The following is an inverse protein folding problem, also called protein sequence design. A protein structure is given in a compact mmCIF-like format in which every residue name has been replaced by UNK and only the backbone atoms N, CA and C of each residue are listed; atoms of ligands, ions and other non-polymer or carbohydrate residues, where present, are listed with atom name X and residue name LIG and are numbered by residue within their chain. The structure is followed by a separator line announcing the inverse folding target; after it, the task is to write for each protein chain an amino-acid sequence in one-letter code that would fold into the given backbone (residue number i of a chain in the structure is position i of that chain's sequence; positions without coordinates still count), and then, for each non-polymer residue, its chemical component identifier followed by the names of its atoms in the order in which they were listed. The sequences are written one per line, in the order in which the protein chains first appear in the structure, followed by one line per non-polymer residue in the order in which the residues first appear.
data_IF_508338513664
#
_entry.id   IF_508338513664
#
_cell.length_a   1.000
_cell.length_b   1.000
_cell.length_c   1.000
_cell.angle_alpha   90.00
_cell.angle_beta   90.00
_cell.angle_gamma   90.00
#
_symmetry.space_group_name_H-M   'P 1'
#
loop_
_entity.id
_entity.type
_entity.pdbx_description
1 polymer ?
#
# COMPACT_ATOMS: atom_id res chain seq x y z
N UNK A 1 3.59 -1.81 -20.94
CA UNK A 1 2.64 -0.83 -19.71
C UNK A 1 3.01 -1.29 -18.69
N UNK A 2 4.11 -0.43 -18.07
CA UNK A 2 4.74 -0.72 -16.57
C UNK A 2 3.51 -0.47 -15.60
N UNK A 3 3.99 -1.34 -14.54
CA UNK A 3 2.98 -1.60 -13.46
C UNK A 3 3.01 -0.26 -12.27
N UNK A 4 3.73 1.05 -12.29
CA UNK A 4 3.54 2.19 -12.21
C UNK A 4 2.44 2.88 -12.91
N UNK A 5 2.62 2.80 -14.39
CA UNK A 5 1.66 3.74 -15.00
C UNK A 5 0.26 3.03 -15.19
N UNK A 6 -0.10 1.85 -14.61
CA UNK A 6 -1.57 1.21 -14.20
C UNK A 6 -1.72 1.36 -12.86
N UNK A 7 -0.79 1.73 -12.00
CA UNK A 7 -1.42 2.19 -10.60
C UNK A 7 -1.75 3.70 -10.82
N UNK A 8 -1.12 4.72 -11.58
CA UNK A 8 -1.20 5.39 -11.77
C UNK A 8 -2.71 5.80 -12.32
N UNK A 9 -3.01 5.28 -13.63
CA UNK A 9 -4.17 5.34 -14.13
C UNK A 9 -5.34 4.72 -12.84
N UNK A 10 -5.07 3.66 -12.47
CA UNK A 10 -6.11 3.26 -11.12
C UNK A 10 -6.58 4.61 -10.28
N UNK A 11 -5.36 5.23 -9.95
CA UNK A 11 -5.60 6.70 -8.95
C UNK A 11 -6.09 7.17 -9.61
N UNK A 12 -6.68 7.88 -10.89
CA UNK A 12 -6.83 8.99 -11.65
C UNK A 12 -8.13 8.63 -12.18
N UNK A 13 -8.72 7.00 -12.54
CA UNK A 13 -9.99 7.06 -12.97
C UNK A 13 -10.94 6.00 -12.18
N UNK A 14 -11.73 7.06 -11.40
CA UNK A 14 -12.70 6.14 -10.39
C UNK A 14 -13.71 5.34 -11.26
N UNK A 15 -13.66 4.80 -12.25
CA UNK A 15 -14.27 3.95 -12.74
C UNK A 15 -13.08 2.53 -12.99
N UNK A 16 -11.95 2.88 -13.27
CA UNK A 16 -10.95 1.36 -12.87
C UNK A 16 -10.62 0.87 -11.79
N UNK A 17 -10.89 -0.40 -12.04
CA UNK A 17 -11.12 -1.38 -10.61
C UNK A 17 -9.38 -1.90 -10.74
N UNK A 18 -8.96 -2.49 -9.60
CA UNK A 18 -7.67 -3.82 -9.45
C UNK A 18 -8.75 -4.97 -9.98
N UNK A 19 -9.95 -5.31 -10.14
CA UNK A 19 -10.32 -6.21 -10.55
C UNK A 19 -10.57 -6.50 -12.02
N UNK A 20 -10.72 -5.50 -12.40
CA UNK A 20 -10.80 -4.89 -14.40
C UNK A 20 -9.30 -5.23 -14.83
N UNK A 21 -7.90 -5.55 -14.29
CA UNK A 21 -7.09 -6.05 -14.80
C UNK A 21 -6.74 -7.19 -15.07
N UNK A 22 -5.65 -7.33 -16.03
CA UNK A 22 -5.67 -8.80 -16.60
C UNK A 22 -4.19 -9.35 -15.20
N UNK A 23 -4.02 -10.51 -15.42
CA UNK A 23 -3.46 -11.54 -14.22
C UNK A 23 -1.94 -11.05 -14.33
N UNK A 24 -1.24 -10.51 -15.47
CA UNK A 24 0.24 -10.40 -15.78
C UNK A 24 0.20 -8.81 -14.95
N UNK A 25 -0.74 -7.90 -15.34
CA UNK A 25 -1.46 -6.66 -14.67
C UNK A 25 -1.09 -6.93 -13.35
N UNK A 26 -1.58 -7.58 -12.78
CA UNK A 26 -2.07 -7.80 -10.64
C UNK A 26 -0.59 -8.21 -10.10
N UNK A 27 0.61 -9.49 -11.23
CA UNK A 27 1.26 -9.98 -10.99
C UNK A 27 2.41 -9.10 -11.06
N UNK A 28 2.81 -8.32 -11.82
CA UNK A 28 3.35 -6.95 -12.29
C UNK A 28 3.44 -6.28 -10.51
N UNK A 29 2.31 -6.12 -10.21
CA UNK A 29 1.97 -4.95 -9.03
C UNK A 29 2.14 -5.74 -7.75
N UNK A 30 1.87 -6.92 -8.37
CA UNK A 30 2.46 -7.71 -6.53
C UNK A 30 3.73 -7.82 -6.29
N UNK A 31 4.85 -7.55 -7.60
CA UNK A 31 6.12 -7.81 -7.75
C UNK A 31 6.78 -6.71 -6.82
N UNK A 32 5.73 -5.46 -7.36
CA UNK A 32 6.58 -4.05 -6.76
C UNK A 32 6.28 -4.16 -5.79
N UNK A 33 5.22 -4.30 -5.15
CA UNK A 33 4.43 -4.33 -3.59
C UNK A 33 5.41 -5.72 -2.92
N UNK A 34 5.60 -6.26 -3.36
CA UNK A 34 6.71 -7.30 -2.64
C UNK A 34 7.87 -6.04 -2.48
N UNK A 35 8.75 -5.88 -3.40
CA UNK A 35 9.81 -4.85 -3.69
C UNK A 35 9.88 -3.82 -2.51
N UNK A 36 8.35 -3.07 -2.54
CA UNK A 36 8.18 -1.89 -1.96
C UNK A 36 8.53 -2.44 -0.47
N UNK A 37 7.65 -3.67 -0.08
CA UNK A 37 7.43 -3.98 1.50
C UNK A 37 9.36 -4.15 2.20
N UNK A 38 10.30 -4.92 1.13
CA UNK A 38 11.53 -4.87 1.42
C UNK A 38 12.12 -3.59 1.82
N UNK A 39 11.70 -2.22 0.92
CA UNK A 39 12.51 -1.27 1.50
C UNK A 39 12.01 -0.68 2.05
N UNK A 40 10.44 -1.13 2.71
CA UNK A 40 9.66 -0.45 4.01
C UNK A 40 10.56 -0.78 5.07
N UNK A 41 10.56 -2.14 5.14
CA UNK A 41 10.75 -3.12 6.54
C UNK A 41 12.36 -2.77 6.99
N UNK A 42 13.40 -2.12 5.89
CA UNK A 42 14.47 -1.55 6.12
C UNK A 42 13.86 -0.37 6.59
N UNK A 43 13.62 0.86 6.06
CA UNK A 43 13.26 2.24 6.57
C UNK A 43 12.67 2.01 7.99
N UNK A 44 11.80 1.25 8.28
CA UNK A 44 11.10 1.18 9.64
C UNK A 44 12.28 0.77 10.37
N UNK A 45 13.28 0.17 10.95
CA UNK A 45 14.31 -0.36 11.51
C UNK A 45 15.30 0.70 11.78
N UNK A 46 15.21 2.13 11.23
CA UNK A 46 15.71 3.06 11.21
C UNK A 46 15.34 4.48 12.27
N UNK A 47 13.94 3.91 12.99
CA UNK A 47 13.67 4.84 13.97
C UNK A 47 14.44 3.78 15.16
N UNK A 48 14.82 4.22 16.58
CA UNK A 48 15.58 3.49 18.01
C UNK A 48 14.10 3.93 18.23
N UNK A 49 12.61 2.75 18.13
CA UNK A 49 11.90 2.90 19.51
C UNK A 49 12.57 3.43 20.81
N UNK A 50 12.08 4.52 21.20
CA UNK A 50 12.26 4.43 22.55
C UNK A 50 11.12 3.22 22.87
N UNK A 51 12.05 2.34 23.73
CA UNK A 51 11.61 1.05 24.90
C UNK A 51 10.29 1.80 25.54
N UNK A 52 10.03 2.90 25.97
CA UNK A 52 8.91 3.50 26.57
C UNK A 52 8.41 4.04 25.68
N UNK A 53 8.08 4.13 24.54
CA UNK A 53 7.22 4.40 23.76
C UNK A 53 5.97 3.33 23.34
N UNK A 54 4.63 3.43 23.44
CA UNK A 54 3.62 2.41 23.32
C UNK A 54 3.82 1.93 21.79
N UNK A 55 3.84 0.82 21.59
CA UNK A 55 3.85 0.72 20.03
C UNK A 55 2.51 1.32 19.52
N UNK A 56 2.64 1.81 18.05
CA UNK A 56 0.93 2.30 17.45
C UNK A 56 0.54 1.05 17.84
N UNK A 57 -0.98 1.23 18.08
CA UNK A 57 -1.94 0.39 18.44
C UNK A 57 -2.35 0.84 16.74
N UNK A 58 -2.63 -0.55 15.90
CA UNK A 58 -3.17 -0.63 14.84
C UNK A 58 -4.65 -0.24 15.20
N UNK A 59 -5.03 1.52 14.26
CA UNK A 59 -6.38 1.83 14.13
C UNK A 59 -7.87 1.45 13.69
N UNK A 60 -8.43 0.69 15.13
CA UNK A 60 -9.33 -0.77 14.21
C UNK A 60 -10.78 0.59 14.66
N UNK A 61 -10.56 1.76 14.16
CA UNK A 61 -11.83 2.71 14.09
C UNK A 61 -12.25 2.72 12.86
N UNK A 62 -13.34 1.97 12.04
CA UNK A 62 -14.27 2.37 11.09
C UNK A 62 -14.88 3.85 11.47
N UNK A 63 -14.38 4.88 10.21
CA UNK A 63 -14.84 5.93 10.61
C UNK A 63 -16.53 5.83 10.26
N UNK A 64 -16.72 6.38 11.62
CA UNK A 64 -18.24 6.92 11.41
C UNK A 64 -18.42 7.92 10.69
N UNK A 65 -18.74 7.98 9.90
CA UNK A 65 -19.57 8.96 8.83
C UNK A 65 -20.61 10.17 9.53
N UNK A 66 -20.21 10.92 9.70
CA UNK A 66 -21.40 11.62 10.37
C UNK A 66 -22.14 12.53 9.36
N UNK A 67 -23.31 11.83 9.62
CA UNK A 67 -24.73 13.23 8.32
C UNK A 67 -24.86 14.38 9.29
#
# INVERSE_FOLDING_TARGET
MGPIIVLEQLAQDVNASYENLTVAQQQEIAELKASAADINAIMAIVEPTDPNDPAPMPDDHPEKDPR
#
